data_IF_591595916555
#
_entry.id   IF_591595916555
#
_cell.length_a   1.000
_cell.length_b   1.000
_cell.length_c   1.000
_cell.angle_alpha   90.00
_cell.angle_beta   90.00
_cell.angle_gamma   90.00
#
_symmetry.space_group_name_H-M   'P 1'
#
loop_
_entity.id
_entity.type
_entity.pdbx_description
1 polymer ?
#
# COMPACT_ATOMS: atom_id res chain seq x y z
N UNK A 1 0.98 0.52 12.14
CA UNK A 1 2.20 -0.63 11.95
C UNK A 1 1.95 -1.84 11.67
N UNK A 2 1.69 -2.51 12.82
CA UNK A 2 1.37 -3.92 13.24
C UNK A 2 1.09 -4.75 11.68
N UNK A 3 -0.42 -3.97 11.39
CA UNK A 3 -1.27 -4.81 10.07
C UNK A 3 -0.72 -4.55 8.67
N UNK A 4 0.32 -3.65 8.72
CA UNK A 4 1.30 -2.84 7.35
C UNK A 4 2.32 -3.84 7.42
N UNK A 5 2.84 -4.50 8.43
CA UNK A 5 4.14 -5.50 8.75
C UNK A 5 4.12 -7.17 8.64
N UNK A 6 2.49 -7.40 9.16
CA UNK A 6 1.72 -8.58 8.46
C UNK A 6 1.61 -8.62 6.91
N UNK A 7 1.01 -7.83 6.15
CA UNK A 7 0.60 -7.46 4.90
C UNK A 7 2.10 -7.89 4.42
N UNK A 8 3.32 -7.28 4.45
CA UNK A 8 4.46 -7.37 4.08
C UNK A 8 5.26 -8.08 4.05
N UNK A 9 5.26 -9.10 5.52
CA UNK A 9 5.73 -10.44 6.08
C UNK A 9 5.28 -11.69 6.64
N UNK A 10 3.29 -11.59 6.36
CA UNK A 10 2.89 -12.31 7.08
C UNK A 10 2.82 -12.36 8.66
N UNK A 11 1.54 -13.13 9.23
CA UNK A 11 1.30 -13.45 10.11
C UNK A 11 2.21 -14.68 10.35
N UNK A 12 2.21 -14.54 11.59
CA UNK A 12 3.02 -15.56 12.75
C UNK A 12 2.64 -16.20 14.19
N UNK A 13 1.40 -17.27 14.13
CA UNK A 13 0.78 -17.45 15.65
C UNK A 13 1.93 -17.52 16.94
N UNK A 14 3.47 -17.82 16.56
CA UNK A 14 4.39 -18.52 17.36
C UNK A 14 5.35 -16.60 17.89
N UNK A 15 4.47 -16.07 18.73
CA UNK A 15 4.97 -15.02 19.10
C UNK A 15 6.46 -14.93 19.61
N UNK A 16 7.02 -15.94 20.35
CA UNK A 16 8.44 -15.89 20.96
C UNK A 16 9.06 -16.15 20.10
N UNK A 17 9.35 -16.91 19.20
CA UNK A 17 10.14 -17.65 18.39
C UNK A 17 10.06 -17.75 16.85
N UNK A 18 8.62 -16.94 16.13
CA UNK A 18 8.13 -16.53 14.98
C UNK A 18 9.11 -15.41 13.94
N UNK A 19 9.14 -15.59 13.08
CA UNK A 19 9.55 -14.39 11.86
C UNK A 19 8.47 -13.51 11.72
N UNK A 20 7.42 -13.82 11.53
CA UNK A 20 6.21 -13.11 11.24
C UNK A 20 6.01 -11.38 10.94
N UNK A 21 5.62 -10.68 10.27
CA UNK A 21 5.68 -9.19 10.33
C UNK A 21 4.86 -8.60 11.93
N UNK A 22 4.26 -9.69 12.55
CA UNK A 22 3.46 -9.08 13.99
C UNK A 22 4.71 -9.92 15.01
N UNK A 23 5.83 -10.38 14.84
CA UNK A 23 6.87 -10.91 15.66
C UNK A 23 8.04 -9.51 15.29
N UNK A 24 7.82 -8.94 13.86
CA UNK A 24 9.09 -7.79 14.07
C UNK A 24 8.40 -6.94 14.46
N UNK A 25 7.19 -6.42 14.44
CA UNK A 25 6.57 -4.88 14.87
C UNK A 25 6.71 -5.15 16.41
N UNK A 26 6.61 -6.19 17.07
CA UNK A 26 6.98 -6.44 18.86
C UNK A 26 8.32 -6.31 18.84
N UNK A 27 9.17 -6.55 18.54
CA UNK A 27 10.96 -6.50 18.34
C UNK A 27 11.01 -4.92 18.07
N UNK A 28 10.69 -4.26 16.99
CA UNK A 28 11.06 -2.72 16.85
C UNK A 28 10.38 -2.00 17.43
N UNK A 29 9.02 -1.91 18.47
CA UNK A 29 8.59 -1.14 19.31
C UNK A 29 9.40 -1.43 20.84
N UNK A 30 9.66 -2.79 21.12
CA UNK A 30 10.45 -3.07 22.67
C UNK A 30 11.91 -2.40 22.44
N UNK A 31 12.51 -2.17 21.52
CA UNK A 31 13.88 -1.70 21.19
C UNK A 31 13.70 -0.11 20.68
N UNK A 32 12.79 0.21 20.18
CA UNK A 32 12.33 2.15 20.02
C UNK A 32 11.76 2.57 21.35
N UNK A 33 11.21 2.05 22.45
CA UNK A 33 10.89 2.00 23.91
C UNK A 33 12.22 2.16 24.41
N UNK A 34 13.67 1.23 24.42
CA UNK A 34 14.81 1.95 24.87
C UNK A 34 15.69 2.84 24.33
N UNK A 35 15.59 3.25 22.93
CA UNK A 35 15.79 4.42 22.74
C UNK A 35 15.21 5.90 22.89
N UNK A 36 14.27 5.42 23.06
CA UNK A 36 13.07 6.84 23.42
C UNK A 36 14.04 7.95 24.67
N UNK A 37 14.16 9.29 24.62
CA UNK A 37 13.93 10.30 25.16
C UNK A 37 13.31 10.29 27.02
N UNK A 38 13.60 11.02 27.87
CA UNK A 38 12.65 11.25 28.83
C UNK A 38 11.65 11.45 28.54
N UNK A 39 9.97 11.35 28.82
CA UNK A 39 8.96 12.50 28.26
C UNK A 39 9.21 12.46 26.71
N UNK A 40 8.85 10.78 26.21
CA UNK A 40 8.51 10.84 24.76
C UNK A 40 7.54 11.82 24.07
N UNK A 41 7.89 12.78 23.09
CA UNK A 41 6.25 13.09 22.25
C UNK A 41 5.88 11.72 21.25
N UNK A 42 5.16 11.84 20.43
CA UNK A 42 4.47 11.19 19.73
C UNK A 42 5.87 11.71 18.41
N UNK A 43 6.43 12.40 18.32
CA UNK A 43 7.52 12.94 17.16
C UNK A 43 8.73 11.74 17.46
N UNK A 44 9.32 12.11 18.53
CA UNK A 44 10.15 10.70 19.83
C UNK A 44 9.94 9.73 19.31
N UNK A 45 8.71 8.92 19.58
CA UNK A 45 8.27 7.71 19.11
C UNK A 45 8.33 6.98 17.76
N UNK A 46 7.82 8.03 16.89
CA UNK A 46 8.11 7.76 15.61
C UNK A 46 9.88 7.57 15.35
N UNK A 47 10.33 8.89 15.72
CA UNK A 47 12.09 8.60 15.48
C UNK A 47 12.38 7.40 16.19
N UNK A 48 12.03 6.71 17.05
CA UNK A 48 13.08 6.22 17.62
C UNK A 48 12.51 4.78 17.31
N UNK A 49 11.22 4.66 16.66
CA UNK A 49 10.75 3.13 16.00
C UNK A 49 11.83 3.10 14.43
N UNK A 50 11.92 4.36 13.77
CA UNK A 50 12.44 4.42 12.74
C UNK A 50 14.24 4.29 13.36
N UNK A 51 14.80 4.13 14.00
CA UNK A 51 15.95 4.42 15.51
C UNK A 51 16.34 2.71 14.83
N UNK A 52 15.50 2.20 15.96
CA UNK A 52 15.14 1.00 16.06
C UNK A 52 15.24 0.13 14.83
N UNK A 53 14.66 0.39 13.70
CA UNK A 53 14.62 -0.57 12.47
C UNK A 53 16.50 0.04 11.92
N UNK A 54 16.65 1.04 11.86
CA UNK A 54 17.89 1.10 11.41
C UNK A 54 19.16 -0.11 12.13
N UNK A 55 18.64 0.10 13.29
CA UNK A 55 19.72 -0.75 14.06
C UNK A 55 19.31 -1.85 14.06
N UNK A 56 18.59 -2.72 13.73
CA UNK A 56 17.85 -3.84 13.80
C UNK A 56 18.26 -4.70 12.25
N UNK A 57 18.12 -3.56 11.31
CA UNK A 57 17.57 -4.42 9.89
C UNK A 57 18.30 -3.22 8.89
N UNK A 58 18.92 -2.53 9.07
CA UNK A 58 19.86 -1.53 8.68
C UNK A 58 18.82 -0.07 7.72
N UNK A 59 17.56 -0.29 8.54
CA UNK A 59 16.85 0.91 7.70
C UNK A 59 15.81 -0.09 6.66
N UNK A 60 15.78 -1.18 6.89
CA UNK A 60 14.88 -2.03 5.58
C UNK A 60 13.37 -1.25 5.17
N UNK A 61 12.84 -1.09 6.55
CA UNK A 61 11.61 -1.26 6.53
C UNK A 61 11.22 0.73 6.97
N UNK A 62 12.28 1.40 6.60
CA UNK A 62 12.17 3.05 7.08
C UNK A 62 11.06 3.35 5.83
N UNK A 63 11.09 3.40 5.34
CA UNK A 63 10.11 3.63 4.01
C UNK A 63 8.24 3.35 4.31
N UNK A 64 8.09 1.74 4.77
CA UNK A 64 6.99 1.47 5.75
C UNK A 64 6.49 2.30 6.89
N UNK A 65 7.80 2.51 7.39
CA UNK A 65 7.06 3.02 8.67
C UNK A 65 6.55 4.11 8.60
N UNK A 66 7.52 5.06 7.65
CA UNK A 66 7.35 6.17 7.31
C UNK A 66 6.19 6.73 6.72
N UNK A 67 5.40 5.71 5.77
CA UNK A 67 3.90 5.70 5.29
C UNK A 67 3.12 5.78 6.67
N UNK A 68 3.25 4.44 7.11
CA UNK A 68 2.32 4.21 8.29
C UNK A 68 1.82 5.97 9.12
N UNK A 69 3.19 6.18 9.63
CA UNK A 69 3.29 7.59 10.56
C UNK A 69 2.97 8.65 9.64
N UNK A 70 3.16 8.77 8.66
CA UNK A 70 2.71 10.10 7.72
C UNK A 70 1.07 9.78 7.58
N UNK A 71 0.64 9.03 7.57
CA UNK A 71 -0.91 8.76 7.31
C UNK A 71 -2.14 8.88 8.01
N UNK A 72 -1.29 8.78 9.81
CA UNK A 72 -1.54 9.40 11.26
C UNK A 72 -1.36 10.88 11.45
N UNK A 73 -1.14 11.80 10.19
CA UNK A 73 0.25 13.30 10.71
C UNK A 73 1.35 13.38 11.12
N UNK A 74 2.06 12.26 11.47
CA UNK A 74 3.41 12.09 12.02
C UNK A 74 4.54 12.03 10.72
N UNK A 75 4.01 12.94 9.92
CA UNK A 75 5.09 12.52 8.50
C UNK A 75 6.31 13.73 9.17
N UNK A 76 7.40 14.22 7.91
CA UNK A 76 8.36 14.31 7.94
C UNK A 76 8.49 16.07 9.10
N UNK A 77 7.45 16.79 8.31
CA UNK A 77 7.26 17.97 8.80
C UNK A 77 6.44 18.03 10.28
N UNK A 78 6.14 17.08 10.66
CA UNK A 78 4.76 17.00 12.20
C UNK A 78 5.70 17.22 13.41
N UNK A 79 5.61 18.25 13.68
CA UNK A 79 5.95 18.95 15.20
C UNK A 79 4.84 18.35 16.55
N UNK A 80 5.49 17.83 17.41
CA UNK A 80 4.89 18.20 18.88
C UNK A 80 4.24 19.30 19.94
N UNK A 81 5.25 20.52 18.98
CA UNK A 81 4.53 21.56 19.83
C UNK A 81 5.69 21.55 21.17
N UNK A 82 5.18 22.55 22.41
CA UNK A 82 5.77 22.34 23.65
C UNK A 82 4.96 21.65 24.50
N UNK A 83 5.78 20.97 25.10
CA UNK A 83 5.61 19.52 25.85
C UNK A 83 4.27 20.19 27.65
N UNK A 84 4.30 21.67 27.58
CA UNK A 84 3.19 21.92 28.24
C UNK A 84 1.79 22.59 27.18
N UNK A 85 2.01 22.92 25.81
CA UNK A 85 0.58 23.25 25.29
C UNK A 85 0.23 21.76 24.97
N UNK A 86 -1.14 21.73 24.79
CA UNK A 86 -2.30 20.89 24.35
C UNK A 86 -2.77 21.21 22.63
N UNK A 87 -2.19 22.66 22.40
CA UNK A 87 -2.98 23.26 20.70
C UNK A 87 -1.82 23.48 20.10
N UNK A 88 -0.91 23.30 19.96
CA UNK A 88 0.34 23.62 19.33
C UNK A 88 1.10 22.69 18.45
N UNK A 89 0.20 21.64 18.23
CA UNK A 89 1.02 20.80 17.48
C UNK A 89 0.99 20.50 16.02
N UNK A 90 1.33 20.18 15.44
CA UNK A 90 1.59 20.61 13.68
C UNK A 90 1.67 19.03 13.25
N UNK A 91 0.71 18.62 12.71
CA UNK A 91 0.38 17.58 11.75
C UNK A 91 1.32 17.80 10.21
N UNK A 92 1.92 16.40 9.86
CA UNK A 92 2.38 16.46 8.30
C UNK A 92 1.55 15.07 7.89
N UNK A 93 1.84 14.95 6.65
CA UNK A 93 0.88 14.13 5.71
C UNK A 93 2.49 13.65 5.09
N UNK A 94 3.50 14.52 4.54
CA UNK A 94 4.50 14.30 3.87
C UNK A 94 5.44 13.21 4.45
N UNK A 95 6.07 12.40 3.52
CA UNK A 95 7.43 11.24 3.78
C UNK A 95 8.64 11.59 2.77
N UNK A 96 9.59 11.68 3.22
CA UNK A 96 10.77 11.54 2.99
C UNK A 96 10.98 10.80 1.72
N UNK A 97 12.20 11.34 0.82
CA UNK A 97 12.71 11.13 -0.66
C UNK A 97 12.99 9.85 0.01
N UNK A 98 12.67 8.91 -1.17
CA UNK A 98 12.88 7.49 -1.06
C UNK A 98 14.43 7.33 -1.09
N UNK A 99 14.92 6.84 0.01
CA UNK A 99 16.42 6.12 0.35
C UNK A 99 16.64 5.00 -0.40
N UNK A 100 17.30 4.68 -0.62
CA UNK A 100 18.11 3.41 -1.13
C UNK A 100 17.34 2.42 -0.80
N UNK A 101 16.98 1.81 -0.09
CA UNK A 101 16.10 0.81 0.77
C UNK A 101 14.53 1.11 0.95
N UNK A 102 14.15 1.92 0.29
CA UNK A 102 12.80 2.10 -0.49
C UNK A 102 13.00 1.58 -1.80
N UNK A 103 12.82 0.40 -2.43
CA UNK A 103 12.36 0.04 -3.37
C UNK A 103 11.01 0.78 -3.35
N UNK A 104 10.72 1.27 -4.60
CA UNK A 104 9.64 1.69 -5.01
C UNK A 104 8.89 0.76 -5.32
N UNK A 105 7.97 -0.08 -4.06
CA UNK A 105 6.97 -1.28 -4.11
C UNK A 105 5.90 -0.15 -4.41
N UNK A 106 5.48 -0.61 -5.23
CA UNK A 106 4.36 0.22 -5.68
C UNK A 106 3.34 0.10 -4.30
N UNK A 107 2.94 1.10 -3.87
CA UNK A 107 1.92 1.18 -2.94
C UNK A 107 0.54 1.01 -3.40
N UNK A 108 0.15 -0.17 -3.32
CA UNK A 108 -1.52 0.20 -3.68
C UNK A 108 -2.32 0.85 -3.72
N UNK A 109 -1.93 1.80 -2.78
CA UNK A 109 -2.78 3.15 -2.87
C UNK A 109 -2.91 4.35 -3.48
N UNK A 110 -1.25 3.99 -3.78
CA UNK A 110 -1.00 5.07 -5.37
C UNK A 110 -1.49 4.66 -6.62
N UNK A 111 -1.74 3.14 -7.04
CA UNK A 111 -2.23 2.69 -8.04
C UNK A 111 -3.31 2.54 -8.25
N UNK A 112 -4.43 3.80 -7.91
CA UNK A 112 -5.57 4.18 -8.44
C UNK A 112 -4.74 4.83 -9.30
N UNK A 113 -4.18 5.54 -9.72
CA UNK A 113 -3.85 6.85 -10.17
C UNK A 113 -2.90 6.76 -11.25
N UNK A 114 -2.67 5.49 -11.73
CA UNK A 114 -1.88 4.84 -12.45
C UNK A 114 -2.70 3.62 -13.27
N UNK A 115 -3.84 3.39 -13.28
CA UNK A 115 -4.65 2.24 -13.51
C UNK A 115 -5.92 3.03 -14.37
N UNK A 116 -6.41 2.70 -15.43
CA UNK A 116 -6.73 3.48 -16.01
C UNK A 116 -7.81 2.47 -17.04
N UNK A 117 -9.62 2.58 -17.07
CA UNK A 117 -9.85 1.93 -18.12
C UNK A 117 -10.98 2.46 -18.76
N UNK A 118 -11.28 2.67 -20.19
CA UNK A 118 -11.52 3.85 -21.05
C UNK A 118 -12.02 2.98 -22.32
N UNK A 119 -12.94 3.52 -23.17
CA UNK A 119 -14.35 4.30 -22.30
C UNK A 119 -14.72 3.75 -20.82
N UNK A 120 -15.44 4.25 -19.94
CA UNK A 120 -16.10 3.63 -19.12
C UNK A 120 -16.96 5.00 -18.67
N UNK A 121 -18.72 5.31 -19.19
CA UNK A 121 -18.97 3.67 -19.94
C UNK A 121 -18.20 3.19 -20.75
N UNK A 122 -18.90 2.20 -21.44
CA UNK A 122 -18.64 1.40 -22.54
C UNK A 122 -19.54 0.50 -23.01
N UNK A 123 -19.67 0.14 -23.83
CA UNK A 123 -20.87 -0.92 -24.85
C UNK A 123 -20.04 -2.57 -24.94
N UNK A 124 -19.04 -2.87 -23.41
CA UNK A 124 -18.44 -4.35 -23.32
C UNK A 124 -16.96 -4.28 -24.16
N UNK A 125 -16.71 -3.17 -24.73
CA UNK A 125 -15.14 -3.16 -24.78
C UNK A 125 -14.39 -1.86 -24.06
N UNK A 126 -13.43 -2.14 -23.73
CA UNK A 126 -12.35 -0.78 -23.55
C UNK A 126 -11.31 -1.59 -23.23
N UNK A 127 -10.55 -0.77 -23.21
CA UNK A 127 -8.78 -0.38 -22.94
C UNK A 127 -8.54 0.02 -21.65
N UNK A 128 -7.38 -1.53 -21.07
CA UNK A 128 -7.10 -1.44 -19.82
C UNK A 128 -5.75 -0.16 -19.72
N UNK A 129 -5.45 0.68 -19.60
CA UNK A 129 -4.26 1.00 -19.63
C UNK A 129 -3.51 0.98 -17.92
N UNK A 130 -2.04 0.53 -18.32
CA UNK A 130 -1.37 0.70 -16.49
C UNK A 130 -0.23 1.77 -17.19
N UNK A 131 -0.36 3.02 -16.34
CA UNK A 131 0.81 4.00 -16.63
C UNK A 131 2.06 3.01 -15.88
N UNK A 132 3.35 2.74 -16.94
CA UNK A 132 4.79 2.51 -16.54
C UNK A 132 5.12 1.33 -15.99
N UNK A 133 4.08 0.09 -16.18
CA UNK A 133 3.61 -1.01 -16.19
C UNK A 133 4.06 -2.10 -17.43
N UNK A 134 5.03 -2.67 -17.75
CA UNK A 134 5.01 -3.67 -18.41
C UNK A 134 5.20 -5.44 -17.79
N UNK A 135 4.71 -6.33 -17.90
CA UNK A 135 4.83 -7.75 -17.85
C UNK A 135 3.74 -8.49 -17.61
N UNK A 136 3.64 -9.35 -16.79
CA UNK A 136 2.45 -10.06 -17.09
C UNK A 136 1.25 -10.07 -16.17
N UNK A 137 0.46 -9.71 -16.54
CA UNK A 137 -1.26 -9.91 -15.95
C UNK A 137 -2.32 -10.72 -16.05
N UNK A 138 -3.00 -11.16 -14.92
CA UNK A 138 -3.78 -11.65 -15.11
C UNK A 138 -4.94 -10.49 -14.46
N UNK A 139 -6.11 -10.87 -15.35
CA UNK A 139 -7.74 -10.34 -14.92
C UNK A 139 -8.74 -10.93 -14.68
N UNK A 140 -9.59 -10.76 -14.03
CA UNK A 140 -10.85 -11.80 -14.04
C UNK A 140 -11.92 -10.26 -13.75
N UNK A 141 -13.08 -10.60 -14.27
CA UNK A 141 -14.40 -9.93 -14.27
C UNK A 141 -15.77 -10.14 -13.62
N UNK A 142 -16.35 -10.00 -12.72
CA UNK A 142 -17.22 -10.01 -12.18
C UNK A 142 -18.33 -9.27 -11.78
N UNK A 143 -19.39 -9.42 -11.84
CA UNK A 143 -21.27 -9.07 -11.68
C UNK A 143 -20.94 -8.09 -10.38
N UNK A 144 -22.14 -7.54 -10.16
CA UNK A 144 -22.28 -6.77 -8.73
C UNK A 144 -22.14 -7.96 -7.49
N UNK A 145 -22.95 -9.53 -8.14
CA UNK A 145 -23.35 -10.28 -7.19
C UNK A 145 -22.39 -11.33 -6.67
N UNK A 146 -20.63 -10.96 -7.26
CA UNK A 146 -19.44 -11.31 -7.17
C UNK A 146 -19.59 -12.46 -8.32
N UNK A 147 -20.29 -12.92 -9.35
CA UNK A 147 -20.53 -14.45 -10.21
C UNK A 147 -19.48 -13.33 -11.21
N UNK A 148 -18.48 -14.36 -11.56
CA UNK A 148 -17.52 -14.33 -12.53
C UNK A 148 -17.84 -14.33 -13.86
N UNK A 149 -17.57 -13.24 -15.02
CA UNK A 149 -18.13 -13.02 -15.75
C UNK A 149 -17.08 -12.97 -17.07
N UNK A 150 -15.75 -13.09 -16.90
CA UNK A 150 -14.68 -13.12 -17.73
C UNK A 150 -13.56 -13.47 -16.92
N UNK A 151 -12.41 -13.86 -17.56
CA UNK A 151 -11.51 -14.34 -17.15
C UNK A 151 -10.13 -14.42 -18.19
N UNK A 152 -8.60 -13.66 -17.71
CA UNK A 152 -8.07 -13.94 -18.84
C UNK A 152 -5.84 -14.01 -17.78
N UNK A 153 -5.98 -15.14 -18.35
CA UNK A 153 -4.43 -15.37 -17.64
C UNK A 153 -3.02 -15.22 -18.47
N UNK A 154 -1.87 -14.87 -17.79
CA UNK A 154 -0.75 -14.54 -17.91
C UNK A 154 -0.83 -13.36 -19.92
N UNK A 155 -1.47 -12.23 -19.94
CA UNK A 155 -1.37 -11.83 -20.49
C UNK A 155 -0.16 -10.48 -20.40
N UNK A 156 0.77 -10.82 -21.60
CA UNK A 156 1.92 -10.05 -21.97
C UNK A 156 1.59 -8.60 -21.77
N UNK A 157 1.46 -7.95 -21.05
CA UNK A 157 1.35 -6.39 -20.96
C UNK A 157 1.97 -5.41 -21.19
N UNK A 158 1.92 -4.90 -22.35
CA UNK A 158 2.40 -3.15 -22.60
C UNK A 158 2.08 -1.84 -22.71
N UNK A 159 1.75 -1.25 -21.71
CA UNK A 159 1.34 -0.21 -21.57
C UNK A 159 -0.14 -0.18 -21.69
N UNK A 160 -0.76 -0.26 -22.49
CA UNK A 160 -2.64 -1.01 -22.90
C UNK A 160 -2.96 -2.15 -23.32
N UNK A 161 -3.75 -2.10 -22.92
CA UNK A 161 -4.37 -3.64 -23.71
C UNK A 161 -5.76 -3.44 -23.62
N UNK A 162 -6.41 -3.90 -24.95
CA UNK A 162 -8.09 -4.04 -25.45
C UNK A 162 -8.67 -5.49 -24.35
N UNK A 163 -9.99 -5.12 -23.89
CA UNK A 163 -10.69 -5.75 -23.12
C UNK A 163 -12.11 -5.91 -24.07
N UNK A 164 -12.31 -7.10 -23.92
CA UNK A 164 -13.74 -7.04 -24.90
C UNK A 164 -14.31 -8.47 -23.69
N UNK A 165 -15.66 -8.06 -23.45
CA UNK A 165 -16.22 -9.27 -22.70
C UNK A 165 -17.30 -9.48 -23.71
N UNK A 166 -17.67 -9.23 -24.49
CA UNK A 166 -18.59 -9.82 -26.08
C UNK A 166 -20.12 -8.83 -25.24
N UNK A 167 -21.35 -9.90 -25.58
CA UNK A 167 -22.44 -9.55 -25.57
C UNK A 167 -22.85 -9.50 -24.12
N UNK A 168 -22.37 -8.50 -22.97
CA UNK A 168 -23.06 -8.38 -22.11
C UNK A 168 -24.17 -7.25 -21.47
N UNK A 169 -24.83 -7.46 -20.25
CA UNK A 169 -25.80 -7.10 -20.08
C UNK A 169 -25.75 -5.58 -19.51
N UNK A 170 -26.30 -4.33 -19.76
CA UNK A 170 -25.68 -3.18 -18.88
C UNK A 170 -25.94 -3.25 -17.69
N UNK A 171 -25.24 -2.91 -16.93
CA UNK A 171 -24.72 -2.72 -15.64
C UNK A 171 -23.60 -2.52 -15.01
N UNK A 172 -23.13 -2.09 -14.20
CA UNK A 172 -21.74 -2.27 -12.60
C UNK A 172 -21.58 -3.27 -12.97
N UNK A 173 -20.09 -3.98 -13.01
CA UNK A 173 -19.39 -4.84 -13.00
C UNK A 173 -17.81 -3.94 -12.04
N UNK A 174 -17.34 -5.11 -11.79
CA UNK A 174 -15.56 -5.16 -11.25
C UNK A 174 -14.69 -5.87 -11.72
N UNK A 175 -13.54 -5.05 -12.25
CA UNK A 175 -12.39 -5.44 -13.14
C UNK A 175 -11.36 -5.79 -11.87
N UNK A 176 -10.34 -7.00 -11.68
CA UNK A 176 -9.44 -7.32 -10.75
C UNK A 176 -8.71 -7.66 -11.64
N UNK A 177 -7.14 -6.82 -11.02
CA UNK A 177 -6.21 -7.18 -11.72
C UNK A 177 -5.42 -7.44 -11.21
N UNK A 178 -4.74 -8.51 -11.31
CA UNK A 178 -3.53 -9.28 -10.32
C UNK A 178 -2.24 -9.39 -11.26
N UNK A 179 -1.33 -8.65 -11.31
CA UNK A 179 0.37 -8.65 -11.30
C UNK A 179 1.31 -9.46 -10.48
N UNK A 180 2.77 -9.59 -10.73
CA UNK A 180 3.15 -10.13 -9.70
C UNK A 180 3.55 -9.12 -8.56
N UNK A 181 3.67 -7.92 -8.62
CA UNK A 181 3.60 -7.08 -7.38
C UNK A 181 2.75 -6.12 -7.28
N UNK A 182 1.41 -6.74 -7.90
CA UNK A 182 0.10 -5.65 -7.32
C UNK A 182 -0.82 -6.94 -7.39
N UNK A 183 -2.70 -6.10 -6.73
CA UNK A 183 -3.62 -6.37 -7.29
C UNK A 183 -4.76 -5.20 -6.73
N UNK A 184 -5.09 -4.99 -7.91
CA UNK A 184 -6.27 -3.97 -7.96
C UNK A 184 -7.73 -4.02 -8.54
N UNK A 185 -8.55 -3.86 -7.76
CA UNK A 185 -10.05 -3.70 -8.39
C UNK A 185 -10.57 -2.76 -9.10
N UNK A 186 -10.90 -2.31 -10.15
CA UNK A 186 -11.78 -1.38 -10.54
C UNK A 186 -13.01 -1.34 -11.57
N UNK A 187 -14.32 -0.24 -11.08
CA UNK A 187 -15.34 -0.15 -11.54
C UNK A 187 -15.71 -0.08 -12.68
N UNK A 188 -16.65 -0.91 -13.76
CA UNK A 188 -16.63 -0.34 -15.07
C UNK A 188 -18.07 -0.41 -15.45
N UNK A 189 -18.52 0.24 -16.04
CA UNK A 189 -19.94 0.85 -16.69
C UNK A 189 -20.47 -0.04 -18.01
N UNK A 190 -21.07 -0.82 -18.04
CA UNK A 190 -21.97 -0.97 -19.42
C UNK A 190 -22.99 -0.44 -19.64
N UNK A 191 -23.19 -0.24 -20.77
CA UNK A 191 -24.45 0.66 -21.43
C UNK A 191 -25.04 -0.01 -22.71
#
# INVERSE_FOLDING_TARGET
MTWAYVAKYGYNSNIYSGNGGNNKVLQIVVDALKLQPCFPSFVDGRDAILAADQAITGGQDSCLIWQVFARRGLGLGASSGDTFLSNDQTENFEVPAPGPNCTLGIDFTQNEDLIFVYPNPSNGSFMLNINGFTGLIHYEVFDVKGRKISEKKSIDFVNETPIELGSIQSGVYFIKINADDFSTTKKIIIQ
#
